data_IF_907403426044
#
_entry.id   IF_907403426044
#
_cell.length_a   1.000
_cell.length_b   1.000
_cell.length_c   1.000
_cell.angle_alpha   90.00
_cell.angle_beta   90.00
_cell.angle_gamma   90.00
#
_symmetry.space_group_name_H-M   'P 1'
#
loop_
_entity.id
_entity.type
_entity.pdbx_description
1 polymer ?
#
# COMPACT_ATOMS: atom_id res chain seq x y z
N UNK A 1 -29.12 -28.62 -24.36
CA UNK A 1 -28.92 -28.96 -23.19
C UNK A 1 -27.45 -29.01 -22.58
N UNK A 2 -27.30 -28.33 -21.49
CA UNK A 2 -25.61 -29.19 -21.22
C UNK A 2 -25.67 -30.24 -21.21
N UNK A 3 -24.47 -30.92 -21.25
CA UNK A 3 -24.62 -32.28 -20.55
C UNK A 3 -24.01 -32.62 -19.50
N UNK A 4 -24.09 -33.56 -18.77
CA UNK A 4 -24.00 -33.76 -17.68
C UNK A 4 -22.45 -33.67 -17.17
N UNK A 5 -21.59 -33.83 -18.27
CA UNK A 5 -20.25 -33.79 -18.35
C UNK A 5 -20.13 -32.04 -18.17
N UNK A 6 -20.65 -31.08 -18.84
CA UNK A 6 -20.65 -29.81 -18.89
C UNK A 6 -21.19 -28.90 -17.59
N UNK A 7 -22.23 -29.77 -17.08
CA UNK A 7 -22.63 -29.49 -16.00
C UNK A 7 -21.54 -29.79 -14.66
N UNK A 8 -20.97 -30.64 -14.64
CA UNK A 8 -20.07 -31.39 -13.70
C UNK A 8 -19.09 -30.51 -13.52
N UNK A 9 -18.38 -30.25 -14.63
CA UNK A 9 -17.27 -29.47 -14.94
C UNK A 9 -17.44 -28.03 -14.22
N UNK A 10 -18.74 -27.51 -14.24
CA UNK A 10 -19.35 -26.43 -13.83
C UNK A 10 -18.85 -26.24 -12.33
N UNK A 11 -19.97 -27.12 -11.79
CA UNK A 11 -19.39 -27.49 -10.28
C UNK A 11 -18.84 -27.83 -9.67
N UNK A 12 -17.84 -28.68 -10.48
CA UNK A 12 -15.92 -28.46 -9.89
C UNK A 12 -15.61 -27.30 -9.88
N UNK A 13 -15.34 -26.33 -10.60
CA UNK A 13 -15.00 -25.00 -10.67
C UNK A 13 -15.43 -24.21 -10.12
N UNK A 14 -16.60 -24.01 -9.61
CA UNK A 14 -17.17 -23.45 -8.78
C UNK A 14 -16.91 -23.43 -7.53
N UNK A 15 -16.69 -24.80 -6.92
CA UNK A 15 -16.14 -25.49 -6.00
C UNK A 15 -14.65 -25.12 -5.68
N UNK A 16 -13.80 -25.36 -6.65
CA UNK A 16 -12.50 -24.90 -6.65
C UNK A 16 -12.42 -23.65 -6.36
N UNK A 17 -13.38 -22.89 -6.97
CA UNK A 17 -13.19 -20.83 -6.57
C UNK A 17 -13.50 -20.92 -5.41
N UNK A 18 -15.27 -21.42 -4.33
CA UNK A 18 -14.83 -21.37 -3.35
C UNK A 18 -13.83 -21.78 -2.21
N UNK A 19 -13.31 -22.94 -2.50
CA UNK A 19 -11.71 -23.44 -1.59
C UNK A 19 -10.66 -22.23 -1.82
N UNK A 20 -10.65 -21.75 -2.65
CA UNK A 20 -9.69 -20.79 -3.00
C UNK A 20 -10.17 -19.22 -2.15
N UNK A 21 -11.13 -19.18 -2.19
CA UNK A 21 -11.33 -17.84 -1.46
C UNK A 21 -10.98 -18.18 0.22
N UNK A 22 -11.38 -19.74 0.34
CA UNK A 22 -10.97 -19.93 1.91
C UNK A 22 -9.66 -19.83 2.03
N UNK A 23 -8.41 -20.75 1.43
CA UNK A 23 -7.11 -20.65 1.51
C UNK A 23 -7.09 -18.63 1.57
N UNK A 24 -7.29 -17.93 0.47
CA UNK A 24 -6.90 -16.73 0.53
C UNK A 24 -7.16 -15.68 2.10
N UNK A 25 -8.95 -16.30 2.35
CA UNK A 25 -8.46 -15.83 4.20
C UNK A 25 -7.80 -16.02 4.80
N UNK A 26 -7.33 -17.38 5.06
CA UNK A 26 -6.95 -17.63 5.76
C UNK A 26 -5.37 -16.90 5.46
N UNK A 27 -4.92 -16.59 4.45
CA UNK A 27 -3.27 -16.53 4.10
C UNK A 27 -3.62 -15.38 4.26
N UNK A 28 -4.51 -14.49 4.45
CA UNK A 28 -4.24 -13.14 4.65
C UNK A 28 -4.55 -12.72 6.33
N UNK A 29 -5.26 -13.77 7.01
CA UNK A 29 -5.10 -13.48 8.54
C UNK A 29 -3.92 -13.73 8.93
N UNK A 30 -3.43 -14.76 8.20
CA UNK A 30 -1.73 -15.16 8.69
C UNK A 30 -0.88 -13.92 8.80
N UNK A 31 -0.96 -13.11 7.18
CA UNK A 31 -0.01 -11.84 6.64
C UNK A 31 -0.58 -11.04 7.66
N UNK A 32 -1.65 -10.54 7.99
CA UNK A 32 -2.29 -9.70 9.40
C UNK A 32 -1.58 -9.86 10.45
N UNK A 33 -1.18 -11.20 11.30
CA UNK A 33 -0.81 -11.53 12.58
C UNK A 33 0.90 -11.43 12.31
N UNK A 34 1.37 -11.68 11.14
CA UNK A 34 2.74 -11.58 11.28
C UNK A 34 3.19 -10.23 10.52
N UNK A 35 2.55 -9.58 10.36
CA UNK A 35 2.99 -7.96 10.02
C UNK A 35 2.61 -7.28 11.25
N UNK A 36 1.67 -7.51 12.60
CA UNK A 36 1.28 -6.75 12.73
C UNK A 36 2.46 -6.98 14.28
N UNK A 37 3.16 -8.39 14.35
CA UNK A 37 4.02 -8.62 15.39
C UNK A 37 5.46 -7.95 14.59
N UNK A 38 5.32 -7.80 13.14
CA UNK A 38 6.96 -7.71 12.78
C UNK A 38 7.63 -6.38 12.41
N UNK A 39 6.45 -5.87 11.90
CA UNK A 39 6.02 -4.45 11.61
C UNK A 39 5.14 -3.41 12.04
N UNK A 40 4.99 -3.90 13.32
CA UNK A 40 3.35 -2.91 14.16
C UNK A 40 3.01 -1.11 13.43
N UNK A 41 4.43 -0.56 13.15
CA UNK A 41 4.03 0.67 13.48
C UNK A 41 3.65 0.98 11.73
N UNK A 42 4.50 0.21 10.59
CA UNK A 42 4.01 0.25 9.26
C UNK A 42 2.62 -0.64 8.75
N UNK A 43 2.55 -1.30 9.61
CA UNK A 43 1.13 -1.72 9.66
C UNK A 43 0.17 -1.03 10.31
N UNK A 44 0.32 -0.25 11.28
CA UNK A 44 -0.75 0.83 12.14
C UNK A 44 -1.02 1.83 10.84
N UNK A 45 -0.13 2.21 10.21
CA UNK A 45 -0.09 3.03 8.96
C UNK A 45 -1.04 3.13 8.00
N UNK A 46 -0.40 1.92 7.66
CA UNK A 46 -0.77 1.20 6.14
C UNK A 46 -1.87 0.35 5.98
N UNK A 47 -2.13 -0.77 7.01
CA UNK A 47 -2.56 -1.64 7.63
C UNK A 47 -1.99 -3.05 7.01
N UNK A 48 -2.20 -4.11 7.93
CA UNK A 48 -1.14 -5.54 7.59
C UNK A 48 -0.88 -5.75 6.42
N UNK A 49 -1.71 -5.64 5.70
CA UNK A 49 -1.72 -6.34 3.80
C UNK A 49 -0.79 -5.33 3.04
N UNK A 50 -1.11 -4.83 3.66
CA UNK A 50 -0.39 -3.47 2.49
C UNK A 50 1.34 -3.31 3.21
N UNK A 51 1.60 -2.95 4.65
CA UNK A 51 2.95 -3.35 5.18
C UNK A 51 3.63 -4.46 4.54
N UNK A 52 3.01 -5.62 4.59
CA UNK A 52 3.69 -6.99 3.85
C UNK A 52 3.88 -7.08 2.48
N UNK A 53 2.96 -6.00 1.36
CA UNK A 53 3.20 -5.83 0.18
C UNK A 53 4.41 -4.90 -0.06
N UNK A 54 3.93 -3.81 0.69
CA UNK A 54 5.65 -2.89 0.59
C UNK A 54 6.82 -3.96 0.98
N UNK A 55 7.07 -4.84 1.71
CA UNK A 55 8.28 -5.50 2.38
C UNK A 55 8.56 -6.34 1.35
N UNK A 56 7.72 -7.38 0.65
CA UNK A 56 7.44 -8.57 -0.16
C UNK A 56 8.14 -7.58 -1.78
N UNK A 57 7.72 -6.53 -1.92
CA UNK A 57 8.22 -5.27 -2.85
C UNK A 57 9.40 -4.81 -3.42
N UNK A 58 9.96 -4.57 -1.61
CA UNK A 58 11.17 -3.92 -1.65
C UNK A 58 12.54 -5.71 -1.53
N UNK A 59 11.55 -6.72 -0.80
CA UNK A 59 12.46 -7.92 -1.42
C UNK A 59 13.10 -7.83 0.14
N UNK A 60 12.21 -7.75 1.24
CA UNK A 60 12.64 -8.02 2.80
C UNK A 60 12.43 -6.22 3.68
N UNK A 61 12.40 -6.82 5.18
CA UNK A 61 12.40 -6.03 5.39
C UNK A 61 13.13 -5.05 6.06
N UNK A 62 14.58 -5.37 6.15
CA UNK A 62 16.15 -4.51 5.87
C UNK A 62 16.19 -3.20 4.99
N UNK A 63 15.41 -4.21 3.79
CA UNK A 63 15.86 -3.86 2.60
C UNK A 63 15.01 -2.59 2.20
N UNK A 64 13.54 -2.72 2.70
CA UNK A 64 12.71 -1.50 2.97
C UNK A 64 12.92 -0.32 3.57
N UNK A 65 13.74 -1.03 4.95
CA UNK A 65 14.81 0.50 6.14
C UNK A 65 15.38 1.28 5.46
N UNK A 66 16.15 0.99 4.99
CA UNK A 66 17.42 1.11 4.00
C UNK A 66 17.03 1.96 2.52
N UNK A 67 15.70 1.73 2.22
CA UNK A 67 15.54 2.63 1.30
C UNK A 67 14.97 4.41 1.61
N UNK A 68 15.05 5.06 0.53
CA UNK A 68 14.89 6.44 0.51
C UNK A 68 13.00 6.65 0.40
N UNK A 69 12.57 7.62 1.17
CA UNK A 69 10.88 7.89 1.07
C UNK A 69 10.52 7.83 -0.51
N UNK A 70 11.29 8.33 -1.15
CA UNK A 70 11.19 9.04 -2.68
C UNK A 70 11.14 7.46 -3.17
N UNK A 71 11.84 6.42 -3.09
CA UNK A 71 11.90 4.60 -3.59
C UNK A 71 10.44 4.23 -2.91
N UNK A 72 10.56 4.33 -1.26
CA UNK A 72 9.07 3.76 -0.78
C UNK A 72 7.62 4.56 -1.50
N UNK A 73 7.97 6.05 -2.10
CA UNK A 73 6.79 6.34 -2.98
C UNK A 73 6.32 5.95 -4.01
N UNK A 74 7.07 5.38 -4.72
CA UNK A 74 7.04 4.89 -6.15
C UNK A 74 7.41 3.39 -6.28
N UNK A 75 7.19 2.48 -4.91
CA UNK A 75 7.25 1.17 -4.80
C UNK A 75 6.07 0.16 -5.68
N UNK A 76 6.44 -0.47 -6.74
CA UNK A 76 5.74 -1.31 -7.38
C UNK A 76 4.64 -0.10 -8.91
N UNK A 77 5.43 0.46 -8.88
CA UNK A 77 5.36 1.65 -10.16
C UNK A 77 6.30 1.29 -11.24
N UNK A 78 7.55 0.08 -11.38
CA UNK A 78 8.90 -0.24 -12.55
C UNK A 78 8.00 0.06 -14.00
N UNK A 79 6.89 -0.38 -14.07
CA UNK A 79 6.77 0.08 -16.11
C UNK A 79 6.70 1.77 -16.17
N UNK A 80 6.42 2.47 -15.17
CA UNK A 80 5.85 3.77 -14.91
C UNK A 80 7.16 4.59 -14.49
N UNK A 81 8.01 4.15 -14.04
CA UNK A 81 9.51 4.87 -13.69
C UNK A 81 10.10 4.34 -14.49
N UNK A 82 9.99 3.45 -15.70
CA UNK A 82 11.18 2.60 -16.87
C UNK A 82 10.36 4.27 -17.70
N UNK A 83 9.16 4.02 -18.14
CA UNK A 83 8.96 5.18 -18.97
C UNK A 83 9.69 6.49 -18.28
N UNK A 84 9.43 6.65 -17.43
CA UNK A 84 9.76 8.52 -17.04
C UNK A 84 11.39 8.32 -17.12
N UNK A 85 12.31 7.60 -17.09
CA UNK A 85 13.43 7.26 -17.72
C UNK A 85 13.70 7.31 -19.08
N UNK A 86 12.85 7.37 -19.90
CA UNK A 86 12.65 7.45 -21.09
C UNK A 86 11.99 9.19 -21.71
N UNK A 87 11.54 9.70 -20.58
CA UNK A 87 11.16 10.99 -20.74
C UNK A 87 9.54 11.71 -20.50
N UNK A 88 9.05 10.70 -20.09
CA UNK A 88 7.65 10.45 -18.77
C UNK A 88 7.67 11.61 -17.94
N UNK A 89 6.42 11.63 -17.73
CA UNK A 89 6.42 12.37 -16.51
C UNK A 89 6.82 11.09 -15.25
N UNK A 90 7.26 11.55 -14.17
CA UNK A 90 7.32 10.97 -13.10
C UNK A 90 5.92 10.12 -12.31
N UNK A 91 5.90 8.88 -12.31
CA UNK A 91 4.78 8.50 -11.15
C UNK A 91 5.06 9.34 -10.05
N UNK A 92 3.45 9.71 -9.45
CA UNK A 92 2.97 10.23 -8.02
C UNK A 92 3.10 9.52 -7.33
N UNK A 93 2.66 7.73 -7.14
CA UNK A 93 2.94 7.14 -6.39
C UNK A 93 3.02 5.69 -6.62
N UNK A 94 3.22 4.81 -6.44
CA UNK A 94 3.56 3.56 -6.15
C UNK A 94 1.69 2.81 -5.95
N UNK A 95 1.97 1.30 -6.40
CA UNK A 95 0.69 0.85 -6.18
C UNK A 95 0.33 0.78 -4.97
N UNK A 96 0.74 0.08 -3.89
CA UNK A 96 0.55 0.00 -2.19
C UNK A 96 -0.05 1.40 -1.67
N UNK A 97 1.06 2.73 -1.96
CA UNK A 97 0.38 3.94 -1.69
C UNK A 97 -1.02 4.35 -2.61
N UNK A 98 -1.17 4.14 -3.75
CA UNK A 98 -2.57 4.47 -4.22
C UNK A 98 -3.42 3.55 -3.71
N UNK A 99 -3.30 2.09 -3.49
CA UNK A 99 -4.65 1.65 -2.58
C UNK A 99 -5.28 2.25 -1.15
N UNK A 100 -3.95 3.13 -0.54
CA UNK A 100 -4.38 4.06 0.45
C UNK A 100 -5.85 5.02 0.45
N UNK A 101 -6.80 4.84 0.98
CA UNK A 101 -8.19 5.42 0.46
C UNK A 101 -7.30 7.09 0.78
N UNK A 102 -6.72 7.24 1.42
CA UNK A 102 -6.20 8.89 1.73
C UNK A 102 -5.88 9.29 0.66
N UNK A 103 -5.51 8.49 -0.45
CA UNK A 103 -4.43 8.84 -1.68
C UNK A 103 -5.53 8.80 -3.18
N UNK A 104 -6.42 7.57 -3.07
CA UNK A 104 -7.06 6.94 -4.53
C UNK A 104 -8.26 8.25 -4.02
N UNK A 105 -8.51 7.94 -3.06
CA UNK A 105 -10.57 8.77 -2.92
C UNK A 105 -9.81 9.81 -2.77
N UNK A 106 -8.63 10.65 -2.54
CA UNK A 106 -8.03 12.44 -2.61
C UNK A 106 -8.28 12.82 -4.26
N UNK A 107 -8.10 14.00 -4.59
CA UNK A 107 -8.34 14.95 -5.51
C UNK A 107 -7.00 14.54 -6.37
N UNK A 108 -7.04 14.24 -7.86
CA UNK A 108 -6.07 14.02 -8.95
C UNK A 108 -4.60 14.81 -8.26
N UNK A 109 -4.71 16.38 -7.83
CA UNK A 109 -3.86 17.35 -8.18
C UNK A 109 -3.21 17.30 -6.25
N UNK A 110 -3.99 16.34 -5.62
CA UNK A 110 -3.84 16.40 -4.45
C UNK A 110 -2.73 15.16 -4.29
N UNK A 111 -3.30 13.90 -4.50
CA UNK A 111 -2.91 12.65 -4.46
C UNK A 111 -1.34 12.30 -4.36
N UNK A 112 -0.55 13.37 -5.02
CA UNK A 112 0.91 12.98 -4.93
C UNK A 112 1.54 13.78 -3.69
N UNK A 113 1.12 14.58 -3.30
CA UNK A 113 1.47 15.47 -2.02
C UNK A 113 1.14 14.07 -1.07
N UNK A 114 0.03 13.85 -1.14
CA UNK A 114 -0.47 12.84 0.21
C UNK A 114 0.31 11.85 0.01
N UNK A 115 0.94 11.31 -1.16
CA UNK A 115 1.51 9.90 -1.23
C UNK A 115 3.18 9.94 -0.66
N UNK A 116 3.66 11.79 -1.22
CA UNK A 116 5.21 11.88 -0.47
C UNK A 116 5.14 11.79 1.01
N UNK A 117 4.03 12.32 1.59
CA UNK A 117 3.87 12.51 2.99
C UNK A 117 3.57 11.44 3.45
N UNK A 118 2.93 10.05 3.13
CA UNK A 118 2.83 8.62 3.44
C UNK A 118 4.08 8.26 3.85
N UNK A 119 4.39 8.24 2.11
CA UNK A 119 6.04 7.55 2.23
C UNK A 119 7.14 7.95 2.99
N UNK A 120 7.21 9.50 3.61
CA UNK A 120 7.59 9.70 4.30
C UNK A 120 7.68 9.14 5.91
N UNK A 121 6.28 9.29 6.02
CA UNK A 121 5.85 8.30 7.20
C UNK A 121 6.27 7.08 7.40
N UNK A 122 5.82 6.34 6.10
CA UNK A 122 6.53 4.86 5.93
C UNK A 122 7.52 4.28 6.09
N UNK A 123 8.49 5.34 5.90
CA UNK A 123 10.19 5.33 5.68
C UNK A 123 10.57 5.55 7.15
N UNK A 124 10.08 6.38 7.91
CA UNK A 124 10.27 6.43 9.28
C UNK A 124 9.84 5.26 10.43
N UNK A 125 8.56 4.55 9.98
CA UNK A 125 7.62 3.76 10.41
C UNK A 125 8.32 2.30 10.59
N UNK A 126 8.82 1.46 9.37
CA UNK A 126 9.48 0.65 8.74
C UNK A 126 11.15 0.76 9.65
N UNK A 127 11.90 1.75 10.06
CA UNK A 127 12.83 2.10 10.43
C UNK A 127 12.87 1.86 11.83
N UNK A 128 11.77 2.32 12.62
CA UNK A 128 11.34 1.81 13.84
C UNK A 128 11.36 0.94 14.45
N UNK A 129 10.02 0.01 13.77
CA UNK A 129 9.77 -1.73 13.58
C UNK A 129 11.30 -2.57 13.27
N UNK A 130 12.22 -1.81 12.60
CA UNK A 130 13.65 -2.64 11.77
C UNK A 130 14.51 -2.46 13.17
N UNK A 131 14.78 -1.29 13.47
CA UNK A 131 15.55 -1.21 14.56
C UNK A 131 14.94 -1.35 16.17
N UNK A 132 13.83 -1.61 16.43
CA UNK A 132 12.96 -1.76 17.59
C UNK A 132 13.09 -0.97 18.69
N UNK A 133 12.42 -0.34 17.87
CA UNK A 133 12.37 1.11 18.63
C UNK A 133 10.96 0.79 18.83
N UNK A 134 10.36 1.83 19.99
CA UNK A 134 8.73 1.86 20.21
C UNK A 134 7.78 2.46 19.11
N UNK A 135 7.16 0.71 19.09
CA UNK A 135 5.59 0.95 17.63
C UNK A 135 4.63 1.94 18.23
N UNK A 136 4.13 2.63 16.22
CA UNK A 136 3.80 3.10 16.53
C UNK A 136 1.78 3.09 17.02
N UNK A 137 1.61 3.97 18.18
CA UNK A 137 -0.01 3.91 19.02
C UNK A 137 -0.73 4.88 17.96
N UNK A 138 -1.91 4.63 18.27
CA UNK A 138 -2.90 5.14 17.58
C UNK A 138 -2.85 6.54 17.93
N UNK A 139 -2.84 7.47 18.75
CA UNK A 139 -2.25 9.09 18.89
C UNK A 139 -1.78 9.38 17.45
N UNK A 140 -0.46 8.55 17.65
CA UNK A 140 0.52 8.89 16.12
C UNK A 140 0.04 8.95 14.62
N UNK A 141 -1.13 7.80 15.04
CA UNK A 141 -1.80 7.38 13.44
C UNK A 141 -2.83 8.47 13.12
N UNK A 142 -3.27 8.59 14.13
CA UNK A 142 -4.49 9.95 14.44
C UNK A 142 -4.26 11.46 14.17
N UNK A 143 -2.72 11.66 14.77
CA UNK A 143 -1.90 12.90 14.21
C UNK A 143 -1.66 13.05 12.57
N UNK A 144 -1.37 11.97 12.17
CA UNK A 144 -0.48 11.73 10.68
C UNK A 144 -1.98 11.71 10.14
N UNK A 145 -3.08 11.23 10.01
CA UNK A 145 -3.60 11.56 9.26
C UNK A 145 -4.82 12.74 9.76
N UNK A 146 -5.02 13.45 10.67
CA UNK A 146 -5.13 15.36 10.64
C UNK A 146 -4.59 15.93 9.93
N UNK A 147 -2.77 15.64 9.86
CA UNK A 147 -2.25 16.46 8.87
C UNK A 147 -2.24 15.95 7.14
N UNK A 148 -2.72 14.74 7.20
CA UNK A 148 -3.47 14.67 5.34
C UNK A 148 -4.82 15.35 5.18
N UNK A 149 -5.67 15.68 6.31
CA UNK A 149 -6.27 16.53 5.91
C UNK A 149 -5.74 17.48 5.83
N UNK A 150 -5.14 18.48 6.92
CA UNK A 150 -4.79 19.86 6.65
C UNK A 150 -4.45 19.97 4.99
N UNK A 151 -3.69 18.88 4.55
CA UNK A 151 -2.53 19.31 2.98
C UNK A 151 -4.18 18.98 1.95
N UNK A 152 -4.88 18.29 2.34
CA UNK A 152 -6.17 18.66 1.42
C UNK A 152 -6.93 20.25 2.03
N UNK A 153 -7.29 20.43 2.61
CA UNK A 153 -7.62 21.69 3.17
C UNK A 153 -6.69 22.84 2.37
N UNK A 154 -4.87 22.70 2.19
CA UNK A 154 -4.95 23.67 1.73
C UNK A 154 -4.09 23.96 0.17
N UNK A 155 -4.82 22.99 -0.23
CA UNK A 155 -5.29 22.48 -1.59
C UNK A 155 -6.77 22.15 -2.33
N UNK A 156 -7.08 23.11 -2.24
CA UNK A 156 -8.81 22.90 -2.85
C UNK A 156 -9.24 22.77 -3.77
N UNK A 157 -8.32 23.71 -5.01
CA UNK A 157 -8.64 23.81 -6.29
C UNK A 157 -7.36 23.39 -7.36
N UNK A 158 -7.70 22.79 -8.00
CA UNK A 158 -6.52 22.45 -8.78
C UNK A 158 -5.30 23.41 -9.38
N UNK A 159 -4.52 22.96 -9.40
CA UNK A 159 -3.60 23.97 -9.76
C UNK A 159 -3.52 24.48 -11.26
N UNK A 160 -3.70 26.04 -11.39
CA UNK A 160 -3.76 26.73 -12.63
C UNK A 160 -2.75 25.87 -13.66
N UNK A 161 -3.49 25.48 -15.10
CA UNK A 161 -2.63 25.55 -15.87
C UNK A 161 -1.84 26.52 -16.40
N UNK A 162 -0.34 26.33 -16.28
CA UNK A 162 0.77 26.76 -16.69
C UNK A 162 0.73 26.43 -18.57
#
# INVERSE_FOLDING_TARGET
MPSDSEWSSMVSHASSVNSSSIILEQLEDSIREIATTHVPSLSALLGPVSAAKMISLAGGRERLARMPSGSLQVLGAHAAMFAHRRGAPPPKHGAVLFSMPQVSRSPRWVRGKIARYLAGKASIAVRVDHFDGEPWGKSQIDEINSEIEAIKAKFPKPPKRS
#
